data_IF_110130460217
#
_entry.id   IF_110130460217
#
_cell.length_a   1.000
_cell.length_b   1.000
_cell.length_c   1.000
_cell.angle_alpha   90.00
_cell.angle_beta   90.00
_cell.angle_gamma   90.00
#
_symmetry.space_group_name_H-M   'P 1'
#
loop_
_entity.id
_entity.type
_entity.pdbx_description
1 polymer ?
#
# COMPACT_ATOMS: atom_id res chain seq x y z
N UNK A 1 14.56 -24.20 29.82
CA UNK A 1 14.42 -23.22 30.21
C UNK A 1 13.51 -22.17 29.07
N UNK A 2 12.21 -21.70 29.29
CA UNK A 2 11.52 -21.24 28.15
C UNK A 2 12.25 -20.34 27.47
N UNK A 3 12.54 -19.96 26.08
CA UNK A 3 12.97 -19.15 25.35
C UNK A 3 12.14 -18.23 24.77
N UNK A 4 12.12 -16.91 25.80
CA UNK A 4 11.05 -16.16 25.05
C UNK A 4 11.09 -15.86 23.74
N UNK A 5 9.99 -15.86 23.02
CA UNK A 5 9.70 -16.45 21.56
C UNK A 5 9.66 -14.31 20.96
N UNK A 6 11.16 -13.74 20.90
CA UNK A 6 10.71 -12.32 20.57
C UNK A 6 10.22 -12.55 18.53
N UNK A 7 10.47 -13.51 17.98
CA UNK A 7 9.36 -13.72 16.70
C UNK A 7 8.67 -12.90 16.38
N UNK A 8 7.65 -13.40 17.26
CA UNK A 8 6.34 -12.53 17.22
C UNK A 8 6.23 -11.18 17.49
N UNK A 9 6.67 -10.59 18.70
CA UNK A 9 7.05 -9.45 19.15
C UNK A 9 7.71 -8.54 17.74
N UNK A 10 8.79 -9.31 17.29
CA UNK A 10 9.36 -8.57 15.95
C UNK A 10 8.49 -8.47 14.61
N UNK A 11 7.65 -9.44 14.44
CA UNK A 11 6.37 -9.57 13.45
C UNK A 11 5.59 -8.65 13.41
N UNK A 12 5.33 -8.03 14.64
CA UNK A 12 4.73 -7.21 15.19
C UNK A 12 4.51 -6.09 14.82
N UNK A 13 6.13 -5.64 15.14
CA UNK A 13 6.17 -4.24 14.66
C UNK A 13 7.25 -3.72 13.45
N UNK A 14 7.65 -4.86 12.44
CA UNK A 14 8.02 -4.69 11.09
C UNK A 14 6.74 -4.91 10.64
N UNK A 15 5.63 -5.30 10.95
CA UNK A 15 4.07 -5.39 10.42
C UNK A 15 3.92 -4.12 10.26
N UNK A 16 4.14 -3.21 11.41
CA UNK A 16 3.35 -1.94 11.85
C UNK A 16 3.88 -0.59 11.02
N UNK A 17 5.28 -1.27 11.12
CA UNK A 17 6.25 -0.14 9.69
C UNK A 17 5.86 -0.46 8.65
N UNK A 18 5.77 -1.77 8.19
CA UNK A 18 4.99 -1.68 6.98
C UNK A 18 3.81 -0.89 6.05
N UNK A 19 2.87 -1.38 7.64
CA UNK A 19 1.63 -0.55 7.12
C UNK A 19 1.43 0.72 6.94
N UNK A 20 2.53 1.25 8.56
CA UNK A 20 3.15 2.85 8.10
C UNK A 20 3.52 3.43 7.22
N UNK A 21 4.22 3.15 6.25
CA UNK A 21 5.05 3.08 5.23
C UNK A 21 4.18 3.16 4.11
N UNK A 22 3.21 2.24 3.79
CA UNK A 22 2.34 2.06 2.48
C UNK A 22 1.15 3.15 2.62
N UNK A 23 0.86 4.23 3.87
CA UNK A 23 0.59 5.37 3.86
C UNK A 23 1.02 6.50 3.57
N UNK A 24 1.76 7.25 3.07
CA UNK A 24 2.61 8.35 2.47
C UNK A 24 2.78 7.60 1.37
N UNK A 25 2.94 6.47 1.09
CA UNK A 25 3.26 5.94 0.01
C UNK A 25 1.95 5.45 -1.11
N UNK A 26 0.64 5.33 -0.62
CA UNK A 26 -0.47 5.64 -1.50
C UNK A 26 -0.65 7.42 -1.36
N UNK A 27 -0.24 8.32 -0.67
CA UNK A 27 -0.88 9.96 -1.12
C UNK A 27 0.33 9.92 -2.07
N UNK A 28 1.47 9.57 -1.91
CA UNK A 28 1.98 9.98 -3.20
C UNK A 28 2.12 9.58 -4.63
N UNK A 29 1.53 7.90 -4.39
CA UNK A 29 1.85 7.14 -5.66
C UNK A 29 0.20 7.92 -6.34
N UNK A 30 -0.52 8.57 -5.83
CA UNK A 30 -1.99 9.07 -6.08
C UNK A 30 -1.14 10.16 -6.66
N UNK A 31 -0.82 11.08 -6.31
CA UNK A 31 -0.40 12.72 -6.02
C UNK A 31 0.45 12.73 -7.89
N UNK A 32 1.32 11.54 -7.64
CA UNK A 32 2.45 11.77 -8.95
C UNK A 32 1.83 10.99 -9.90
N UNK A 33 1.17 9.83 -9.88
CA UNK A 33 0.24 9.16 -11.18
C UNK A 33 -0.89 8.74 -11.03
N UNK A 34 -1.51 9.32 -10.17
CA UNK A 34 -3.18 8.80 -9.87
C UNK A 34 -3.25 7.56 -9.87
N UNK A 35 -4.60 7.48 -10.09
CA UNK A 35 -5.30 5.60 -10.19
C UNK A 35 -4.76 5.06 -10.84
N UNK A 36 -3.96 5.01 -11.88
CA UNK A 36 -3.21 4.54 -13.36
C UNK A 36 -2.20 3.69 -12.52
N UNK A 37 -1.73 4.26 -11.58
CA UNK A 37 -0.40 3.30 -11.48
C UNK A 37 -0.95 1.21 -9.68
N UNK A 38 -2.18 1.21 -10.10
CA UNK A 38 -2.43 0.54 -9.28
C UNK A 38 -1.95 -0.58 -9.80
N UNK A 39 -2.12 -1.49 -11.06
CA UNK A 39 -1.03 -2.79 -11.29
C UNK A 39 -0.02 -2.80 -10.75
N UNK A 40 1.05 -1.98 -10.53
CA UNK A 40 2.45 -1.78 -10.18
C UNK A 40 2.19 -2.82 -8.48
N UNK A 41 0.85 -2.08 -7.75
CA UNK A 41 0.59 -2.88 -6.39
C UNK A 41 -0.10 -4.25 -6.69
N UNK A 42 -0.59 -4.46 -7.52
CA UNK A 42 -1.10 -5.87 -8.12
C UNK A 42 0.11 -6.60 -8.37
N UNK A 43 1.08 -6.51 -8.62
CA UNK A 43 2.44 -7.20 -9.68
C UNK A 43 3.49 -7.16 -7.99
N UNK A 44 3.49 -6.38 -7.72
CA UNK A 44 4.44 -6.47 -5.92
C UNK A 44 3.56 -7.44 -5.29
N UNK A 45 2.10 -7.22 -4.95
CA UNK A 45 1.44 -8.38 -4.16
C UNK A 45 1.27 -9.67 -5.05
N UNK A 46 1.01 -10.07 -5.78
CA UNK A 46 1.57 -11.21 -6.36
C UNK A 46 3.09 -11.87 -6.11
N UNK A 47 3.96 -11.21 -6.22
CA UNK A 47 5.54 -11.52 -6.06
C UNK A 47 4.89 -11.86 -4.73
N UNK A 48 5.17 -10.78 -3.85
CA UNK A 48 4.98 -11.14 -1.92
C UNK A 48 4.42 -12.32 -2.12
N UNK A 49 3.17 -13.08 -2.42
CA UNK A 49 2.62 -14.09 -1.73
C UNK A 49 3.43 -14.99 -2.65
N UNK A 50 3.86 -14.89 -3.85
CA UNK A 50 5.04 -16.35 -4.64
C UNK A 50 6.39 -16.40 -3.60
N UNK A 51 6.82 -15.02 -3.18
CA UNK A 51 8.08 -15.34 -1.93
C UNK A 51 7.12 -15.71 -0.87
N UNK A 52 6.43 -15.68 0.00
CA UNK A 52 6.00 -15.84 0.84
C UNK A 52 5.85 -17.51 1.14
N UNK A 53 5.27 -18.04 0.10
CA UNK A 53 5.11 -19.64 -0.36
C UNK A 53 6.51 -20.34 -0.34
N UNK A 54 7.33 -19.87 -0.87
CA UNK A 54 8.71 -20.47 -0.75
C UNK A 54 9.73 -19.89 0.13
N UNK A 55 9.63 -19.52 1.42
CA UNK A 55 10.19 -19.22 2.34
C UNK A 55 9.92 -19.49 3.58
N UNK A 56 11.23 -20.75 4.21
CA UNK A 56 11.16 -21.67 5.38
C UNK A 56 10.91 -20.82 6.48
N UNK A 57 11.71 -19.58 6.71
CA UNK A 57 11.44 -18.99 7.79
C UNK A 57 10.38 -18.48 8.14
N UNK A 58 9.06 -18.36 9.07
CA UNK A 58 7.88 -18.11 9.44
C UNK A 58 7.96 -16.28 9.79
N UNK A 59 9.16 -16.06 10.17
CA UNK A 59 9.33 -14.48 10.33
C UNK A 59 9.49 -14.10 9.15
N UNK A 60 10.46 -14.39 7.87
CA UNK A 60 10.61 -13.71 6.56
C UNK A 60 9.21 -13.52 5.92
N UNK A 61 8.38 -14.89 5.94
CA UNK A 61 7.21 -15.48 5.16
C UNK A 61 6.44 -14.51 5.42
N UNK A 62 6.06 -14.33 7.05
CA UNK A 62 4.89 -13.06 7.05
C UNK A 62 5.15 -12.17 7.12
N UNK A 63 6.39 -11.15 7.08
CA UNK A 63 6.80 -10.11 5.76
C UNK A 63 6.73 -10.01 4.85
N UNK A 64 7.05 -11.45 4.05
CA UNK A 64 6.26 -11.09 2.91
C UNK A 64 5.01 -11.19 2.40
N UNK A 65 4.42 -11.98 3.42
CA UNK A 65 2.70 -11.68 3.10
C UNK A 65 1.90 -10.58 3.61
N UNK A 66 2.30 -10.15 4.79
CA UNK A 66 2.15 -8.31 5.26
C UNK A 66 2.09 -7.33 4.10
N UNK A 67 3.30 -7.36 3.64
CA UNK A 67 3.90 -6.42 2.43
C UNK A 67 3.40 -6.77 1.35
N UNK A 68 2.77 -8.29 0.87
CA UNK A 68 1.94 -8.47 -0.14
C UNK A 68 0.54 -7.97 -0.09
N UNK A 69 -0.05 -8.49 1.31
CA UNK A 69 -1.69 -7.69 1.51
C UNK A 69 -1.51 -6.03 1.48
N UNK A 70 -0.69 -5.26 2.00
CA UNK A 70 -0.23 -3.69 2.02
C UNK A 70 -0.14 -3.30 0.62
N UNK A 71 0.26 -4.17 -0.32
CA UNK A 71 0.39 -3.46 -1.45
C UNK A 71 -1.30 -3.57 -2.14
N UNK A 72 -1.83 -5.25 -1.96
CA UNK A 72 -3.14 -5.54 -2.59
C UNK A 72 -4.14 -4.16 -1.77
N UNK A 73 -4.15 -3.47 -0.42
CA UNK A 73 -5.17 -2.72 -0.27
C UNK A 73 -4.45 -1.84 -0.84
N UNK A 74 -3.64 -1.07 -1.06
CA UNK A 74 -3.05 0.24 -1.69
C UNK A 74 -3.56 0.67 -2.69
N UNK A 75 -4.03 -0.45 -3.46
CA UNK A 75 -4.42 -0.67 -4.62
C UNK A 75 -5.94 0.44 -4.47
N UNK A 76 -6.96 -0.03 -3.71
CA UNK A 76 -8.09 0.26 -2.97
C UNK A 76 -8.00 1.90 -2.65
N UNK A 77 -6.99 1.56 -1.93
CA UNK A 77 -6.80 3.05 -0.71
C UNK A 77 -6.57 3.90 -2.14
N UNK A 78 -5.85 3.95 -3.13
CA UNK A 78 -5.39 4.71 -4.24
C UNK A 78 -6.62 5.44 -4.45
N UNK A 79 -7.74 4.53 -4.99
CA UNK A 79 -8.79 5.18 -5.37
C UNK A 79 -9.86 5.68 -4.13
N UNK A 80 -9.85 5.58 -3.17
CA UNK A 80 -10.14 6.47 -1.94
C UNK A 80 -9.36 7.89 -1.64
N UNK A 81 -7.86 7.55 -1.84
CA UNK A 81 -7.41 8.58 -1.96
C UNK A 81 -7.47 10.07 -3.21
N UNK A 82 -7.78 9.33 -4.53
CA UNK A 82 -8.40 10.57 -5.18
C UNK A 82 -9.81 11.15 -5.14
N UNK A 83 -10.58 10.20 -4.30
CA UNK A 83 -11.47 11.19 -3.18
C UNK A 83 -11.74 11.99 -2.50
N UNK A 84 -10.58 11.40 -1.37
CA UNK A 84 -10.04 12.80 -0.34
C UNK A 84 -9.31 13.61 -1.26
N UNK A 85 -8.91 13.70 -2.27
CA UNK A 85 -8.46 14.51 -3.09
C UNK A 85 -9.38 15.54 -3.60
N UNK A 86 -10.58 15.05 -3.96
CA UNK A 86 -11.70 15.52 -4.52
C UNK A 86 -12.74 16.26 -3.31
N UNK A 87 -12.54 15.67 -2.19
CA UNK A 87 -13.16 16.32 -1.18
C UNK A 87 -12.26 17.36 -0.34
N UNK A 88 -11.26 17.93 -0.91
CA UNK A 88 -9.98 18.96 -0.41
C UNK A 88 -9.02 18.17 0.53
N UNK A 89 -9.33 16.87 1.22
CA UNK A 89 -8.29 16.59 2.15
C UNK A 89 -7.22 16.28 1.90
N UNK A 90 -6.94 16.21 1.17
CA UNK A 90 -5.72 16.06 0.73
C UNK A 90 -5.08 17.13 -0.74
N UNK A 91 -3.59 18.19 -0.90
CA UNK A 91 -3.35 18.86 -1.44
C UNK A 91 -3.62 18.24 -3.17
N UNK A 92 -4.33 18.76 -3.86
CA UNK A 92 -4.31 18.32 -5.42
C UNK A 92 -2.96 18.48 -5.95
N UNK A 93 -2.75 17.77 -6.70
CA UNK A 93 -1.61 17.78 -7.98
C UNK A 93 -2.13 19.19 -9.00
N UNK A 94 -2.08 20.38 -8.99
CA UNK A 94 -1.80 21.43 -10.23
C UNK A 94 -1.78 20.81 -11.45
N UNK A 95 -0.37 20.08 -11.59
CA UNK A 95 -0.02 19.83 -12.86
C UNK A 95 -0.80 18.51 -13.77
N UNK A 96 -2.01 17.66 -12.35
CA UNK A 96 -2.86 16.71 -12.93
C UNK A 96 -4.17 17.36 -13.22
N UNK A 97 -4.35 16.20 -14.42
CA UNK A 97 -5.97 16.06 -14.78
C UNK A 97 -6.77 15.46 -14.32
N UNK A 98 -7.34 15.41 -13.63
CA UNK A 98 -8.19 14.80 -12.84
C UNK A 98 -9.65 14.29 -13.40
N UNK A 99 -10.29 13.34 -13.69
CA UNK A 99 -11.32 12.62 -14.17
C UNK A 99 -12.93 12.90 -13.50
N UNK A 100 -13.16 14.01 -12.94
CA UNK A 100 -13.75 14.68 -12.59
C UNK A 100 -13.52 16.47 -12.73
N UNK A 101 -12.56 17.58 -13.64
CA UNK A 101 -12.41 18.30 -13.75
C UNK A 101 -13.53 18.18 -15.03
N UNK A 102 -13.49 17.40 -16.10
CA UNK A 102 -14.35 17.50 -17.32
C UNK A 102 -15.99 16.96 -16.87
N UNK A 103 -16.06 17.01 -15.88
CA UNK A 103 -17.62 16.82 -15.29
C UNK A 103 -18.20 17.87 -14.97
N UNK A 104 -17.44 19.33 -14.59
CA UNK A 104 -17.98 20.39 -13.66
C UNK A 104 -18.12 21.14 -14.57
N UNK A 105 -17.77 21.02 -15.81
CA UNK A 105 -17.53 21.94 -16.97
C UNK A 105 -18.85 21.78 -18.00
N UNK A 106 -20.23 20.71 -17.81
CA UNK A 106 -21.13 20.84 -18.13
C UNK A 106 -22.04 21.69 -17.39
#
# INVERSE_FOLDING_TARGET
>A
MDMINFDGLLIGIVTFLIIGLFHPVVVKAEYYWGTKCWWIFLVLGILGVIASLFIDSVFVSAICGVFAFSSFWTIKEIFEQEERVRKGWFPRNPKRKYPWDDSEVK
#
